data_IF_806663323470
#
_entry.id   IF_806663323470
#
_cell.length_a   1.000
_cell.length_b   1.000
_cell.length_c   1.000
_cell.angle_alpha   90.00
_cell.angle_beta   90.00
_cell.angle_gamma   90.00
#
_symmetry.space_group_name_H-M   'P 1'
#
loop_
_entity.id
_entity.type
_entity.pdbx_description
1 polymer ?
#
# COMPACT_ATOMS: atom_id res chain seq x y z
N UNK A 1 -8.14 8.22 -15.54
CA UNK A 1 -7.96 8.38 -14.44
C UNK A 1 -6.56 7.91 -14.61
N UNK A 2 -5.67 6.86 -15.50
CA UNK A 2 -4.77 6.81 -15.44
C UNK A 2 -4.01 7.96 -16.09
N UNK A 3 -4.22 8.76 -16.93
CA UNK A 3 -3.60 10.36 -17.32
C UNK A 3 -2.96 10.88 -16.16
N UNK A 4 -3.88 11.07 -14.98
CA UNK A 4 -3.73 11.62 -14.01
C UNK A 4 -2.65 10.94 -13.35
N UNK A 5 -2.62 9.79 -12.77
CA UNK A 5 -2.01 9.02 -11.83
C UNK A 5 -0.77 9.00 -12.79
N UNK A 6 -0.13 8.67 -13.96
CA UNK A 6 0.98 8.40 -14.74
C UNK A 6 1.92 9.85 -14.76
N UNK A 7 1.04 10.86 -15.41
CA UNK A 7 2.13 12.48 -14.54
C UNK A 7 2.45 12.63 -12.99
N UNK A 8 1.46 12.15 -11.70
CA UNK A 8 2.25 12.23 -10.56
C UNK A 8 2.93 11.44 -10.47
N UNK A 9 2.94 10.22 -10.63
CA UNK A 9 4.07 9.03 -10.60
C UNK A 9 5.15 9.49 -11.56
N UNK A 10 4.83 9.97 -12.53
CA UNK A 10 6.46 10.36 -13.79
C UNK A 10 6.78 11.59 -12.49
N UNK A 11 6.52 12.57 -12.13
CA UNK A 11 7.00 13.79 -11.41
C UNK A 11 7.78 12.74 -9.99
N UNK A 12 7.00 12.03 -9.23
CA UNK A 12 7.52 11.40 -8.42
C UNK A 12 8.64 10.67 -8.52
N UNK A 13 9.07 9.83 -9.42
CA UNK A 13 10.13 8.47 -9.73
C UNK A 13 11.29 9.58 -10.13
N UNK A 14 10.61 11.25 -11.19
CA UNK A 14 11.77 11.63 -11.37
C UNK A 14 13.11 11.22 -11.86
N UNK A 15 12.62 9.94 -12.83
CA UNK A 15 13.44 9.71 -13.95
C UNK A 15 14.95 8.49 -12.96
N UNK A 16 14.13 8.21 -11.51
CA UNK A 16 15.43 7.69 -11.14
C UNK A 16 14.36 5.48 -11.34
N UNK A 17 13.63 5.44 -11.90
CA UNK A 17 13.27 4.12 -12.32
C UNK A 17 13.32 3.58 -11.34
N UNK A 18 12.17 4.08 -10.12
CA UNK A 18 12.23 3.09 -8.82
C UNK A 18 10.90 2.23 -9.10
N UNK A 19 9.72 2.92 -9.43
CA UNK A 19 8.48 2.91 -10.23
C UNK A 19 8.20 1.83 -11.17
N UNK A 20 8.81 0.75 -11.68
CA UNK A 20 8.72 -0.43 -12.27
C UNK A 20 7.85 -1.10 -12.90
N UNK A 21 6.47 -1.04 -12.31
CA UNK A 21 5.38 -1.97 -12.69
C UNK A 21 4.36 -0.35 -12.46
N UNK A 22 3.35 -0.12 -12.95
CA UNK A 22 2.06 0.82 -12.98
C UNK A 22 0.91 0.18 -12.84
N UNK A 23 0.18 0.52 -12.23
CA UNK A 23 -1.34 -0.19 -12.46
C UNK A 23 -1.76 0.83 -11.42
N UNK A 24 -3.71 1.02 -12.51
CA UNK A 24 -4.60 2.27 -11.96
C UNK A 24 -5.71 1.28 -12.20
N UNK A 25 -6.61 2.56 -11.50
CA UNK A 25 -8.14 2.10 -11.78
C UNK A 25 -8.84 1.01 -12.27
N UNK A 26 -8.57 0.93 -14.10
CA UNK A 26 -8.52 -0.20 -14.59
C UNK A 26 -8.63 -1.27 -14.28
N UNK A 27 -7.25 -1.34 -13.55
CA UNK A 27 -6.82 -2.70 -13.14
C UNK A 27 -7.03 -3.14 -11.44
N UNK A 28 -7.93 -2.71 -10.91
CA UNK A 28 -8.66 -2.74 -9.93
C UNK A 28 -10.23 -3.32 -9.80
N UNK A 29 -10.68 -4.17 -9.20
CA UNK A 29 -11.69 -4.93 -9.19
C UNK A 29 -12.79 -4.11 -8.39
N UNK A 30 -14.06 -3.45 -9.24
CA UNK A 30 -15.34 -3.03 -8.67
C UNK A 30 -15.49 -4.01 -8.04
N UNK A 31 -15.81 -3.78 -6.18
CA UNK A 31 -16.86 -3.93 -5.68
C UNK A 31 -17.80 -3.49 -4.66
N UNK A 32 -18.91 -3.45 -4.74
CA UNK A 32 -19.34 -3.00 -3.11
C UNK A 32 -19.59 -1.37 -3.35
N UNK A 33 -19.41 -1.03 -4.51
CA UNK A 33 -19.31 0.38 -4.71
C UNK A 33 -18.19 1.29 -4.57
N UNK A 34 -16.73 0.19 -4.26
CA UNK A 34 -15.17 0.54 -4.20
C UNK A 34 -14.70 -0.42 -4.87
N UNK A 35 -13.16 -0.25 -5.26
CA UNK A 35 -12.16 -0.74 -5.89
C UNK A 35 -11.11 -1.71 -4.74
N UNK A 36 -11.23 -2.35 -5.03
CA UNK A 36 -10.54 -3.77 -4.46
C UNK A 36 -9.03 -3.74 -5.25
N UNK A 37 -7.79 -3.67 -4.64
CA UNK A 37 -6.59 -3.56 -5.06
C UNK A 37 -6.21 -5.22 -5.14
N UNK A 38 -6.34 -6.36 -6.18
CA UNK A 38 -5.61 -7.74 -6.15
C UNK A 38 -4.23 -7.69 -6.14
N UNK A 39 -3.61 -8.21 -5.04
CA UNK A 39 -2.29 -8.13 -4.53
C UNK A 39 -1.63 -9.32 -5.93
N UNK A 40 -2.68 -10.45 -6.03
CA UNK A 40 -1.65 -11.27 -6.89
C UNK A 40 -1.44 -11.02 -8.27
N UNK A 41 -2.09 -10.20 -8.88
CA UNK A 41 -1.69 -8.97 -10.22
C UNK A 41 -0.36 -8.74 -10.33
N UNK A 42 0.42 -8.29 -8.50
CA UNK A 42 1.40 -7.75 -8.49
C UNK A 42 3.01 -8.90 -8.78
N UNK A 43 1.83 -9.93 -7.60
CA UNK A 43 3.03 -11.39 -6.89
C UNK A 43 1.80 -12.27 -6.55
N UNK A 44 2.29 -13.29 -7.31
CA UNK A 44 1.29 -14.83 -7.21
C UNK A 44 1.89 -15.21 -5.54
N UNK A 45 3.21 -14.45 -5.17
CA UNK A 45 3.75 -14.92 -4.02
C UNK A 45 3.43 -13.97 -3.14
N UNK A 46 1.87 -14.19 -1.92
CA UNK A 46 1.43 -13.40 -0.86
C UNK A 46 2.57 -13.29 0.36
N UNK A 47 3.46 -13.90 0.38
CA UNK A 47 4.67 -14.16 1.32
C UNK A 47 5.51 -12.66 1.20
N UNK A 48 5.83 -12.02 -0.09
CA UNK A 48 6.81 -11.47 -0.24
C UNK A 48 6.27 -9.63 -0.74
N UNK A 49 4.90 -9.79 -0.53
CA UNK A 49 4.39 -8.06 -1.40
C UNK A 49 2.86 -7.53 0.03
N UNK A 50 3.37 -6.55 -0.05
CA UNK A 50 2.46 -5.84 1.05
C UNK A 50 1.87 -4.28 -0.10
N UNK A 51 0.79 -4.35 0.66
CA UNK A 51 0.30 -3.07 0.33
C UNK A 51 0.50 -1.88 1.48
N UNK A 52 0.56 -0.74 1.23
CA UNK A 52 0.44 0.69 2.24
C UNK A 52 -0.45 1.14 1.00
N UNK A 53 -1.83 1.55 1.46
CA UNK A 53 -2.47 1.94 1.66
C UNK A 53 -3.46 3.04 2.77
N UNK A 54 -4.05 3.87 2.20
CA UNK A 54 -5.39 5.24 3.35
C UNK A 54 -6.49 4.44 3.31
N UNK A 55 -6.78 4.08 2.33
CA UNK A 55 -8.31 3.27 2.53
C UNK A 55 -8.77 1.54 2.25
N UNK A 56 -9.07 1.56 3.46
CA UNK A 56 -9.42 -0.04 3.85
C UNK A 56 -9.95 -0.79 2.81
N UNK A 57 -10.85 -0.48 2.34
CA UNK A 57 -11.63 -1.23 1.18
C UNK A 57 -10.44 -1.43 0.22
N UNK A 58 -9.27 -0.53 -0.08
CA UNK A 58 -8.55 -1.12 -1.46
C UNK A 58 -7.47 -2.55 -1.11
N UNK A 59 -7.61 -2.44 0.53
CA UNK A 59 -6.94 -4.15 0.61
C UNK A 59 -7.91 -5.20 1.48
N UNK A 60 -8.74 -4.93 1.10
CA UNK A 60 -9.95 -6.23 1.86
C UNK A 60 -10.03 -7.13 1.61
N UNK A 61 -9.50 -7.66 -0.11
CA UNK A 61 -8.96 -9.07 -0.26
C UNK A 61 -7.85 -9.63 0.97
N UNK A 62 -6.80 -8.66 1.52
CA UNK A 62 -5.45 -8.47 1.84
C UNK A 62 -5.44 -8.05 2.80
N UNK A 63 -6.09 -8.09 4.09
CA UNK A 63 -5.36 -7.69 5.40
C UNK A 63 -4.47 -7.88 5.67
N UNK A 64 -3.80 -8.96 5.88
CA UNK A 64 -3.11 -9.88 6.60
C UNK A 64 -1.75 -9.02 6.01
N UNK A 65 -1.76 -8.16 4.50
CA UNK A 65 -0.81 -7.99 3.74
C UNK A 65 -1.13 -5.94 3.42
N UNK A 66 -1.48 -5.84 4.39
CA UNK A 66 -2.02 -4.47 4.60
C UNK A 66 -1.32 -3.63 5.77
N UNK A 67 -0.36 -2.58 5.63
CA UNK A 67 -0.01 -1.52 6.38
C UNK A 67 -0.97 -0.38 6.28
N UNK A 68 -1.39 -0.15 6.71
CA UNK A 68 -2.84 0.81 6.90
C UNK A 68 -1.45 1.98 7.04
N UNK A 69 -2.00 3.11 6.62
CA UNK A 69 -1.59 4.86 6.50
C UNK A 69 -2.42 5.33 6.30
N UNK A 70 -2.17 6.87 7.36
CA UNK A 70 -3.29 8.21 7.59
C UNK A 70 -2.99 8.53 6.60
N UNK A 71 -4.50 9.20 6.28
CA UNK A 71 -4.73 10.40 4.77
C UNK A 71 -3.97 11.74 4.79
N UNK A 72 -3.25 12.15 4.21
CA UNK A 72 -2.34 13.31 4.49
C UNK A 72 -3.40 14.54 3.75
N UNK A 73 -2.97 15.09 4.00
CA UNK A 73 -3.44 16.68 3.75
C UNK A 73 -2.90 17.90 4.00
N UNK A 74 -1.51 18.13 3.23
CA UNK A 74 -0.92 19.30 2.98
C UNK A 74 -0.27 19.75 4.78
N UNK A 75 -0.45 18.53 5.45
CA UNK A 75 0.29 18.98 6.91
C UNK A 75 1.83 18.98 6.39
N UNK A 76 3.09 20.02 6.45
CA UNK A 76 3.94 19.73 6.48
C UNK A 76 4.87 19.26 7.75
N UNK A 77 4.83 19.26 9.01
CA UNK A 77 5.12 18.31 9.99
C UNK A 77 4.77 16.57 9.82
N UNK A 78 3.71 16.14 8.90
CA UNK A 78 3.62 14.72 9.08
C UNK A 78 4.93 14.09 8.77
N UNK A 79 4.60 12.89 9.56
CA UNK A 79 6.28 12.34 9.14
C UNK A 79 5.80 10.58 9.02
N UNK A 80 4.18 10.37 8.52
CA UNK A 80 3.84 8.77 8.54
C UNK A 80 4.87 7.86 7.77
N UNK A 81 5.10 8.24 6.06
CA UNK A 81 6.49 7.83 5.53
C UNK A 81 7.55 7.48 6.58
N UNK A 82 8.38 8.49 6.74
CA UNK A 82 9.17 8.18 7.78
C UNK A 82 9.20 6.89 9.14
N UNK A 83 8.10 7.51 9.58
CA UNK A 83 7.66 6.15 10.87
C UNK A 83 8.00 4.70 10.06
N UNK A 84 7.80 4.81 9.03
CA UNK A 84 7.74 3.25 8.59
C UNK A 84 9.14 2.80 7.99
N UNK A 85 9.99 3.67 7.92
CA UNK A 85 11.53 2.97 7.55
C UNK A 85 11.48 1.82 8.36
N UNK A 86 11.27 2.03 10.08
CA UNK A 86 12.19 0.75 10.95
C UNK A 86 11.64 -0.52 10.41
N UNK A 87 10.29 -0.46 10.51
CA UNK A 87 9.19 -1.64 10.30
C UNK A 87 9.72 -2.00 8.84
N UNK A 88 9.56 -1.42 7.84
CA UNK A 88 9.90 -1.31 6.29
C UNK A 88 11.74 -2.62 6.35
N UNK A 89 12.25 -1.99 7.19
CA UNK A 89 13.50 -2.12 7.38
C UNK A 89 13.25 -3.75 7.38
N UNK A 90 12.93 -4.16 8.72
CA UNK A 90 12.58 -5.44 9.68
C UNK A 90 11.90 -6.68 8.39
N UNK A 91 10.77 -6.00 7.84
CA UNK A 91 10.21 -6.85 6.66
C UNK A 91 11.53 -7.52 5.33
N UNK A 92 12.27 -6.79 5.93
CA UNK A 92 13.50 -7.09 4.82
C UNK A 92 14.21 -8.73 5.08
N UNK A 93 13.92 -9.18 6.58
CA UNK A 93 14.37 -10.19 6.89
C UNK A 93 13.68 -11.68 7.63
N UNK A 94 11.95 -10.91 6.70
CA UNK A 94 10.99 -11.77 7.17
C UNK A 94 11.20 -12.80 6.22
N UNK A 95 10.80 -14.31 6.20
CA UNK A 95 10.35 -15.14 4.82
C UNK A 95 9.16 -14.60 4.28
N UNK A 96 7.97 -14.74 5.32
CA UNK A 96 6.89 -13.65 4.88
C UNK A 96 6.36 -12.85 5.89
N UNK A 97 6.27 -11.48 4.99
CA UNK A 97 6.16 -10.17 5.60
C UNK A 97 4.73 -10.35 6.91
N UNK A 98 3.76 -11.15 6.30
CA UNK A 98 2.76 -11.28 6.95
C UNK A 98 2.51 -11.86 8.42
N UNK A 99 3.60 -12.11 8.42
CA UNK A 99 4.63 -13.14 10.18
C UNK A 99 4.45 -11.68 10.74
N UNK A 100 4.45 -10.44 10.40
CA UNK A 100 4.75 -9.56 11.29
C UNK A 100 3.67 -8.52 11.04
N UNK A 101 2.66 -8.48 9.89
CA UNK A 101 2.03 -7.50 9.13
C UNK A 101 0.01 -7.71 9.95
N UNK A 102 0.20 -9.34 10.16
CA UNK A 102 -1.19 -9.60 11.01
C UNK A 102 -1.04 -9.70 12.33
N UNK A 103 0.14 -9.16 12.66
CA UNK A 103 0.14 -8.79 14.34
C UNK A 103 -0.33 -7.63 14.61
N UNK A 104 -0.43 -6.48 13.81
CA UNK A 104 -0.73 -5.31 13.91
C UNK A 104 -2.45 -4.77 13.95
N UNK A 105 -2.88 -5.62 13.60
CA UNK A 105 -4.68 -5.98 13.52
C UNK A 105 -5.23 -5.25 14.61
N UNK A 106 -4.86 -5.73 15.89
CA UNK A 106 -5.23 -4.91 16.56
C UNK A 106 -5.37 -3.17 17.21
N UNK A 107 -4.54 -2.77 16.14
CA UNK A 107 -4.65 -1.26 16.14
C UNK A 107 -5.50 -0.66 14.90
N UNK A 108 -6.66 -1.73 14.17
CA UNK A 108 -8.03 -1.62 13.44
C UNK A 108 -8.91 -0.57 14.23
N UNK A 109 -9.44 -0.87 15.39
CA UNK A 109 -10.33 -0.02 15.76
C UNK A 109 -10.00 1.71 16.26
N UNK A 110 -8.68 2.23 15.85
CA UNK A 110 -8.41 3.28 16.29
C UNK A 110 -8.61 4.42 15.24
N UNK A 111 -8.92 4.20 14.08
CA UNK A 111 -8.77 5.15 12.85
C UNK A 111 -10.22 5.27 12.18
N UNK A 112 -11.74 4.17 12.77
CA UNK A 112 -13.02 5.06 12.33
C UNK A 112 -13.01 5.83 12.99
#
# INVERSE_FOLDING_TARGET
MQIYGAAVADKLDNRRGILRRRFYRQHCTPEMGSYTKDLTSVSSDLSRVFILDNSPAAYRAFPDNAIPIKSWFSDTSDTALLNLLPMLDALRFTDDVRSVLSRNLHNHNLWQ
#
